data_IF_648135941811
#
_entry.id   IF_648135941811
#
_cell.length_a   1.000
_cell.length_b   1.000
_cell.length_c   1.000
_cell.angle_alpha   90.00
_cell.angle_beta   90.00
_cell.angle_gamma   90.00
#
_symmetry.space_group_name_H-M   'P 1'
#
loop_
_entity.id
_entity.type
_entity.pdbx_description
1 polymer ?
#
# COMPACT_ATOMS: atom_id res chain seq x y z
N UNK A 1 36.45 16.12 0.37
CA UNK A 1 35.47 15.11 1.34
C UNK A 1 33.80 15.17 1.53
N UNK A 2 33.24 16.97 0.77
CA UNK A 2 32.16 16.71 0.46
C UNK A 2 31.70 15.77 -0.21
N UNK A 3 32.00 15.63 -1.46
CA UNK A 3 30.99 14.24 -2.00
C UNK A 3 31.15 12.92 -1.85
N UNK A 4 32.51 12.78 -0.29
CA UNK A 4 32.11 11.47 -0.13
C UNK A 4 31.27 11.23 1.22
N UNK A 5 30.97 12.61 2.07
CA UNK A 5 29.71 12.37 2.91
C UNK A 5 28.24 12.19 2.02
N UNK A 6 28.02 13.24 0.96
CA UNK A 6 27.03 13.12 0.20
C UNK A 6 26.71 11.43 -0.30
N UNK A 7 27.80 10.87 -0.88
CA UNK A 7 27.55 9.36 -1.40
C UNK A 7 27.19 8.27 0.01
N UNK A 8 27.74 8.58 0.92
CA UNK A 8 27.18 7.67 2.45
C UNK A 8 26.02 8.47 2.45
N UNK A 9 25.58 9.62 2.96
CA UNK A 9 24.34 10.02 3.56
C UNK A 9 23.47 9.42 2.57
N UNK A 10 23.56 9.50 1.33
CA UNK A 10 22.49 9.00 0.17
C UNK A 10 22.50 7.88 -0.11
N UNK A 11 23.46 6.63 0.16
CA UNK A 11 23.89 5.64 0.30
C UNK A 11 22.60 5.23 1.97
N UNK A 12 23.23 5.11 3.04
CA UNK A 12 22.62 5.08 4.13
C UNK A 12 21.25 5.40 4.09
N UNK A 13 20.58 6.54 3.40
CA UNK A 13 19.07 6.78 3.33
C UNK A 13 18.63 6.01 2.37
N UNK A 14 19.15 5.73 1.36
CA UNK A 14 18.14 4.56 0.43
C UNK A 14 18.69 3.43 0.93
N UNK A 15 19.30 2.28 1.70
CA UNK A 15 19.68 1.46 2.67
C UNK A 15 18.04 1.05 3.87
N UNK A 16 18.08 2.61 4.41
CA UNK A 16 17.41 2.66 6.02
C UNK A 16 15.62 2.31 4.68
N UNK A 17 15.44 3.38 3.96
CA UNK A 17 14.30 3.28 3.43
C UNK A 17 13.68 1.64 2.70
N UNK A 18 15.06 1.14 2.10
CA UNK A 18 14.64 -0.34 1.92
C UNK A 18 14.68 -1.32 3.41
N UNK A 19 15.35 -1.03 4.12
CA UNK A 19 14.78 -1.94 5.36
C UNK A 19 13.92 -1.78 6.15
N UNK A 20 13.37 -0.32 6.46
CA UNK A 20 11.98 -0.03 6.28
C UNK A 20 11.30 -1.26 5.68
N UNK A 21 10.84 -0.82 4.57
CA UNK A 21 10.38 -1.67 3.10
C UNK A 21 10.37 -3.31 4.13
N UNK A 22 11.35 -3.96 3.80
CA UNK A 22 11.58 -5.20 4.12
C UNK A 22 11.09 -5.15 5.56
N UNK A 23 11.06 -4.65 6.84
CA UNK A 23 10.75 -4.65 8.08
C UNK A 23 8.94 -4.87 8.50
N UNK A 24 8.29 -4.40 7.33
CA UNK A 24 6.90 -4.26 7.27
C UNK A 24 6.58 -5.34 6.90
N UNK A 25 7.05 -6.24 5.62
CA UNK A 25 7.01 -7.25 5.31
C UNK A 25 6.97 -8.01 6.19
N UNK A 26 8.05 -8.45 6.77
CA UNK A 26 8.26 -9.39 7.98
C UNK A 26 7.66 -9.09 9.07
N UNK A 27 7.47 -7.89 9.69
CA UNK A 27 6.01 -7.95 10.42
C UNK A 27 4.79 -8.73 9.99
N UNK A 28 4.43 -8.59 9.08
CA UNK A 28 3.23 -9.18 8.40
C UNK A 28 3.29 -10.60 8.62
N UNK A 29 4.67 -11.30 7.87
CA UNK A 29 4.51 -12.29 7.75
C UNK A 29 4.63 -13.13 9.37
N UNK A 30 5.24 -12.69 10.34
CA UNK A 30 5.03 -13.05 11.47
C UNK A 30 4.46 -13.29 12.29
N UNK A 31 3.37 -11.96 12.20
CA UNK A 31 2.18 -11.95 12.99
C UNK A 31 1.08 -12.73 12.25
N UNK A 32 0.94 -13.50 11.01
CA UNK A 32 0.12 -13.87 10.43
C UNK A 32 0.57 -15.03 10.27
N UNK A 33 1.66 -15.81 10.01
CA UNK A 33 1.84 -17.07 9.60
C UNK A 33 2.18 -17.11 8.59
N UNK A 34 1.79 -16.48 7.40
CA UNK A 34 1.29 -16.66 5.76
C UNK A 34 1.53 -15.34 5.17
N UNK A 35 2.83 -15.88 4.11
CA UNK A 35 2.75 -15.25 3.29
C UNK A 35 1.94 -14.53 1.89
N UNK A 36 1.86 -13.21 2.39
CA UNK A 36 0.48 -12.67 1.36
C UNK A 36 0.78 -12.49 -0.13
N UNK A 37 0.99 -13.41 -1.01
CA UNK A 37 1.19 -13.15 -2.44
C UNK A 37 0.22 -11.99 -3.04
N UNK A 38 -0.82 -11.75 -2.90
CA UNK A 38 -1.74 -11.17 -3.69
C UNK A 38 -1.76 -9.70 -3.01
N UNK A 39 -0.56 -9.37 -2.44
CA UNK A 39 -0.36 -7.70 -2.11
C UNK A 39 -0.34 -6.88 -2.96
N UNK A 40 0.40 -7.15 -4.28
CA UNK A 40 -0.16 -6.55 -5.36
C UNK A 40 -0.61 -6.66 -6.39
N UNK A 41 -1.10 -7.52 -6.67
CA UNK A 41 -2.82 -7.29 -6.88
C UNK A 41 -4.27 -6.83 -6.43
N UNK A 42 -3.68 -6.24 -5.02
CA UNK A 42 -4.60 -5.65 -3.62
C UNK A 42 -4.68 -4.15 -4.37
N UNK A 43 -3.12 -3.80 -3.73
CA UNK A 43 -2.74 -2.37 -4.47
C UNK A 43 -3.37 -2.07 -6.26
N UNK A 44 -2.93 -3.01 -6.77
CA UNK A 44 -3.67 -2.53 -8.44
C UNK A 44 -5.18 -2.34 -8.41
N UNK A 45 -6.12 -3.33 -7.59
CA UNK A 45 -7.39 -3.06 -7.30
C UNK A 45 -7.70 -1.82 -6.68
N UNK A 46 -6.70 -1.24 -5.94
CA UNK A 46 -7.12 -0.67 -5.10
C UNK A 46 -6.85 1.23 -5.84
N UNK A 47 -5.70 0.85 -6.80
CA UNK A 47 -5.75 2.06 -7.91
C UNK A 47 -7.03 2.32 -8.95
N UNK A 48 -7.10 1.01 -9.70
CA UNK A 48 -8.55 0.78 -10.36
C UNK A 48 -9.34 1.32 -9.96
N UNK A 49 -10.19 0.56 -8.39
CA UNK A 49 -11.01 0.80 -7.78
C UNK A 49 -11.54 2.37 -7.27
N UNK A 50 -10.16 3.24 -7.63
CA UNK A 50 -9.87 4.89 -7.10
C UNK A 50 -9.87 5.81 -8.24
N UNK A 51 -9.64 5.33 -9.35
CA UNK A 51 -9.24 5.74 -10.62
C UNK A 51 -11.22 5.82 -11.21
N UNK A 52 -11.58 4.48 -11.20
CA UNK A 52 -12.91 4.42 -11.85
C UNK A 52 -13.58 5.21 -10.75
N UNK A 53 -13.74 5.09 -9.40
CA UNK A 53 -14.66 6.21 -8.96
C UNK A 53 -14.40 7.91 -8.85
N UNK A 54 -12.88 8.67 -9.23
CA UNK A 54 -12.89 9.53 -9.85
C UNK A 54 -13.76 10.57 -11.11
N UNK A 55 -13.57 8.53 -12.14
CA UNK A 55 -14.51 9.12 -13.47
C UNK A 55 -15.73 9.20 -13.01
N UNK A 56 -16.46 7.95 -12.40
CA UNK A 56 -17.83 7.94 -11.90
C UNK A 56 -18.44 9.32 -10.89
N UNK A 57 -17.24 9.97 -10.19
CA UNK A 57 -18.08 11.21 -9.33
C UNK A 57 -17.57 12.71 -9.52
N UNK A 58 -17.12 12.27 -10.88
CA UNK A 58 -16.25 13.43 -11.56
C UNK A 58 -16.74 14.87 -11.50
N UNK A 59 -18.36 15.07 -11.34
CA UNK A 59 -19.66 16.23 -11.51
C UNK A 59 -20.31 16.33 -9.73
N UNK A 60 -19.34 15.34 -8.90
CA UNK A 60 -19.77 15.84 -7.77
C UNK A 60 -18.81 17.25 -6.58
N UNK A 61 -19.30 17.58 -6.00
CA UNK A 61 -18.70 18.82 -5.11
C UNK A 61 -17.36 18.74 -4.28
N UNK A 62 -16.88 17.08 -4.17
CA UNK A 62 -15.48 16.68 -3.68
C UNK A 62 -15.47 15.18 -4.19
N UNK A 63 -14.96 15.03 -5.99
CA UNK A 63 -14.48 13.72 -6.69
C UNK A 63 -13.37 13.19 -5.47
N UNK A 64 -12.53 13.84 -5.41
CA UNK A 64 -11.20 13.18 -4.81
C UNK A 64 -11.46 12.46 -3.18
N UNK A 65 -11.87 13.40 -2.62
CA UNK A 65 -12.38 13.26 -0.99
C UNK A 65 -13.17 11.66 -1.19
N UNK A 66 -14.17 11.90 -1.53
CA UNK A 66 -15.37 10.98 -1.77
C UNK A 66 -14.60 9.23 -2.81
N UNK A 67 -13.98 9.59 -3.69
CA UNK A 67 -13.16 8.78 -4.29
C UNK A 67 -12.43 7.96 -3.53
N UNK A 68 -11.25 8.61 -2.35
CA UNK A 68 -10.90 8.16 -1.92
C UNK A 68 -10.90 7.19 -0.62
N UNK A 69 -11.97 7.93 0.42
CA UNK A 69 -12.80 7.46 1.62
C UNK A 69 -13.65 5.98 1.19
N UNK A 70 -14.22 5.87 -0.05
CA UNK A 70 -15.13 4.79 -0.25
C UNK A 70 -13.86 3.21 -1.64
N UNK A 71 -12.91 4.38 -1.32
CA UNK A 71 -11.32 2.81 -2.06
C UNK A 71 -11.24 2.89 -0.62
N UNK A 72 -10.39 3.49 0.61
CA UNK A 72 -10.46 2.89 1.23
C UNK A 72 -11.27 1.59 2.30
N UNK A 73 -12.53 2.30 2.62
CA UNK A 73 -13.84 1.34 2.78
C UNK A 73 -13.40 -0.11 2.09
N UNK A 74 -13.46 0.21 0.68
CA UNK A 74 -13.62 -1.18 -0.58
C UNK A 74 -12.18 -2.38 -0.13
N UNK A 75 -11.37 -1.37 -0.13
CA UNK A 75 -9.61 -1.89 0.71
C UNK A 75 -9.80 -2.78 2.09
N UNK A 76 -10.66 -2.56 2.90
CA UNK A 76 -10.25 -2.58 3.84
C UNK A 76 -11.81 -4.02 4.23
N UNK A 77 -12.58 -3.68 3.28
CA UNK A 77 -14.02 -5.28 3.57
C UNK A 77 -13.26 -5.96 2.66
N UNK A 78 -12.24 -6.10 1.09
CA UNK A 78 -11.41 -6.53 0.32
C UNK A 78 -10.29 -7.48 1.64
N UNK A 79 -9.79 -6.73 2.40
CA UNK A 79 -8.95 -7.56 3.43
C UNK A 79 -9.36 -8.41 4.46
N UNK A 80 -10.11 -7.70 4.62
CA UNK A 80 -10.72 -8.44 5.74
C UNK A 80 -11.95 -10.27 5.25
N UNK A 81 -12.23 -9.69 4.24
CA UNK A 81 -12.76 -11.01 2.98
C UNK A 81 -11.60 -12.17 2.87
N UNK A 82 -10.41 -10.98 2.59
CA UNK A 82 -8.99 -12.20 2.40
C UNK A 82 -8.80 -12.86 3.29
N UNK A 83 -8.44 -12.34 4.71
CA UNK A 83 -8.29 -12.84 6.05
C UNK A 83 -8.97 -14.34 6.47
N UNK A 84 -10.57 -13.68 6.38
CA UNK A 84 -11.48 -14.83 6.74
C UNK A 84 -11.86 -15.88 5.74
N UNK A 85 -11.93 -16.03 4.57
CA UNK A 85 -11.77 -16.89 3.36
C UNK A 85 -10.74 -17.69 3.06
N UNK A 86 -9.35 -16.71 2.87
CA UNK A 86 -8.60 -17.58 2.46
C UNK A 86 -7.17 -17.99 3.59
N UNK A 87 -6.95 -17.48 4.79
CA UNK A 87 -6.23 -17.10 6.01
C UNK A 87 -6.71 -17.83 6.96
N UNK A 88 -7.63 -17.95 7.00
CA UNK A 88 -8.09 -18.65 8.50
C UNK A 88 -9.34 -19.93 7.71
#
# INVERSE_FOLDING_TARGET
MGFFVEVLISGLMAGVLYSLVALGFVLIFKASGVFNFAQGAMVLFAALTFVRLLDILKDTFAPITLALIITIAMMIMLAIAIERLVLR
#
